data_IF_978113723352
#
_entry.id   IF_978113723352
#
_cell.length_a   1.000
_cell.length_b   1.000
_cell.length_c   1.000
_cell.angle_alpha   90.00
_cell.angle_beta   90.00
_cell.angle_gamma   90.00
#
_symmetry.space_group_name_H-M   'P 1'
#
loop_
_entity.id
_entity.type
_entity.pdbx_description
1 polymer ?
#
# COMPACT_ATOMS: atom_id res chain seq x y z
N UNK A 1 16.57 -9.22 0.08
CA UNK A 1 16.89 -10.12 -0.86
C UNK A 1 17.07 -9.40 -2.58
N UNK A 2 18.19 -10.10 -3.05
CA UNK A 2 17.81 -9.76 -4.56
C UNK A 2 17.11 -9.92 -5.31
N UNK A 3 16.60 -9.18 -6.37
CA UNK A 3 15.48 -8.48 -6.89
C UNK A 3 14.65 -10.04 -8.53
N UNK A 4 14.72 -11.36 -7.27
CA UNK A 4 14.32 -12.63 -7.55
C UNK A 4 12.83 -13.37 -7.14
N UNK A 5 11.94 -12.50 -6.78
CA UNK A 5 10.76 -12.69 -6.46
C UNK A 5 11.26 -13.59 -5.16
N UNK A 6 12.44 -13.70 -4.33
CA UNK A 6 12.66 -14.49 -3.07
C UNK A 6 11.77 -13.97 -1.86
N UNK A 7 11.25 -13.08 -2.00
CA UNK A 7 10.45 -12.60 -0.75
C UNK A 7 9.20 -13.22 -0.49
N UNK A 8 8.56 -13.79 0.88
CA UNK A 8 6.92 -13.97 0.68
C UNK A 8 6.01 -12.81 0.00
N UNK A 9 5.06 -13.53 -0.68
CA UNK A 9 3.98 -12.55 -1.46
C UNK A 9 3.16 -11.72 -0.82
N UNK A 10 3.01 -11.74 0.26
CA UNK A 10 2.20 -10.63 1.04
C UNK A 10 3.51 -9.75 1.45
N UNK A 11 4.53 -9.45 1.38
CA UNK A 11 5.41 -8.02 1.39
C UNK A 11 5.04 -7.07 0.86
N UNK A 12 4.47 -7.03 -0.26
CA UNK A 12 4.49 -5.77 -1.18
C UNK A 12 2.96 -5.21 -0.73
N UNK A 13 1.79 -6.14 -0.36
CA UNK A 13 0.41 -5.48 0.13
C UNK A 13 0.77 -4.93 1.88
N UNK A 14 1.74 -5.88 2.89
CA UNK A 14 2.13 -5.27 3.87
C UNK A 14 2.57 -4.10 3.89
N UNK A 15 3.16 -3.56 2.55
CA UNK A 15 4.15 -2.08 2.50
C UNK A 15 2.73 -1.09 2.51
N UNK A 16 2.25 -1.86 1.27
CA UNK A 16 1.33 -0.86 1.07
C UNK A 16 -0.18 -0.13 1.53
N UNK A 17 0.00 -1.25 2.59
CA UNK A 17 -0.84 -0.80 3.93
C UNK A 17 -0.10 0.05 4.81
N UNK A 18 0.98 -0.66 5.19
CA UNK A 18 1.93 0.50 6.01
C UNK A 18 1.80 1.83 5.81
N UNK A 19 2.03 1.84 4.35
CA UNK A 19 2.14 3.73 3.58
C UNK A 19 0.70 3.97 3.47
N UNK A 20 -0.31 3.22 3.31
CA UNK A 20 -1.77 3.59 3.55
C UNK A 20 -1.87 4.56 5.00
N UNK A 21 -1.62 3.46 6.27
CA UNK A 21 -1.74 3.74 7.09
C UNK A 21 -0.72 5.16 7.71
N UNK A 22 0.36 5.42 7.32
CA UNK A 22 1.41 6.56 7.39
C UNK A 22 0.50 7.92 7.02
N UNK A 23 0.24 7.51 5.33
CA UNK A 23 -0.80 8.37 4.79
C UNK A 23 -1.90 9.07 5.68
N UNK A 24 -2.81 8.06 6.18
CA UNK A 24 -4.00 8.66 7.20
C UNK A 24 -3.51 9.37 8.74
N UNK A 25 -2.26 9.00 8.88
CA UNK A 25 -2.04 9.31 10.39
C UNK A 25 -1.48 10.79 10.18
N UNK A 26 -0.49 11.46 8.76
CA UNK A 26 -0.16 12.73 8.54
C UNK A 26 -1.61 13.62 8.56
N UNK A 27 -2.06 13.13 7.50
CA UNK A 27 -3.62 13.37 7.22
C UNK A 27 -4.69 13.91 8.66
N UNK A 28 -4.79 13.09 9.67
CA UNK A 28 -5.23 13.23 11.19
C UNK A 28 -4.51 14.17 12.06
N UNK A 29 -3.07 13.90 12.01
CA UNK A 29 -2.07 15.06 12.51
C UNK A 29 -2.92 16.58 11.84
N UNK A 30 -2.62 17.13 10.44
CA UNK A 30 -2.78 18.05 9.64
C UNK A 30 -4.28 18.68 10.39
N UNK A 31 -5.07 17.79 9.95
CA UNK A 31 -6.84 17.99 10.06
C UNK A 31 -6.84 18.60 12.34
N UNK A 32 -6.14 18.12 12.81
CA UNK A 32 -5.93 18.19 14.23
C UNK A 32 -5.27 19.58 14.27
N UNK A 33 -4.29 20.20 13.48
CA UNK A 33 -3.32 21.15 14.26
C UNK A 33 -3.95 22.01 13.34
N UNK A 34 -4.62 22.15 12.44
CA UNK A 34 -5.11 23.29 11.36
C UNK A 34 -6.90 23.41 11.86
N UNK A 35 -7.38 22.92 12.89
CA UNK A 35 -8.87 23.02 13.39
C UNK A 35 -9.74 22.84 12.19
N UNK A 36 -9.33 21.62 11.58
CA UNK A 36 -10.14 20.94 10.50
C UNK A 36 -10.02 21.48 8.95
N UNK A 37 -8.92 22.63 9.27
CA UNK A 37 -8.74 22.87 7.62
C UNK A 37 -7.63 22.17 6.81
N UNK A 38 -8.06 21.58 5.62
CA UNK A 38 -7.18 20.37 4.42
C UNK A 38 -6.67 21.18 3.78
N UNK A 39 -5.16 21.19 4.26
CA UNK A 39 -3.91 21.98 3.22
C UNK A 39 -3.53 20.77 2.16
N UNK A 40 -3.68 20.10 1.86
CA UNK A 40 -2.98 18.77 1.54
C UNK A 40 -3.73 17.54 1.13
N UNK A 41 -3.64 17.19 0.21
CA UNK A 41 -4.74 15.90 -0.03
C UNK A 41 -3.13 14.98 0.43
N UNK A 42 -3.21 13.85 1.47
CA UNK A 42 -2.59 13.10 2.03
C UNK A 42 -3.03 12.14 1.24
N UNK A 43 -4.07 11.71 1.19
CA UNK A 43 -4.69 10.26 0.46
C UNK A 43 -4.21 9.92 -1.08
N UNK A 44 -3.11 9.98 -1.31
CA UNK A 44 -3.23 9.94 -3.28
C UNK A 44 -2.53 7.98 -3.43
N UNK A 45 -3.39 8.04 -4.74
CA UNK A 45 -3.00 7.06 -5.21
C UNK A 45 -1.24 5.94 -5.16
N UNK A 46 -1.52 4.99 -4.51
CA UNK A 46 -0.52 4.41 -4.71
C UNK A 46 -0.49 3.30 -6.44
N UNK A 47 0.62 3.00 -6.80
CA UNK A 47 0.97 2.43 -7.93
C UNK A 47 2.28 1.36 -7.54
N UNK A 48 1.53 0.19 -6.66
CA UNK A 48 2.28 -0.82 -6.78
C UNK A 48 2.69 -2.16 -7.32
N UNK A 49 4.05 -2.55 -6.97
CA UNK A 49 4.56 -3.84 -7.89
C UNK A 49 3.90 -5.41 -7.57
N UNK A 50 3.60 -5.99 -8.46
CA UNK A 50 3.31 -7.15 -8.27
C UNK A 50 4.23 -8.57 -8.55
N UNK A 51 5.25 -7.59 -9.19
CA UNK A 51 6.51 -8.69 -10.31
C UNK A 51 5.54 -9.64 -10.76
N UNK A 52 5.77 -10.90 -11.43
CA UNK A 52 5.78 -11.70 -12.14
C UNK A 52 4.20 -12.35 -11.41
N UNK A 53 3.87 -12.10 -10.44
CA UNK A 53 2.34 -12.76 -9.44
C UNK A 53 3.05 -14.10 -8.84
N UNK A 54 3.91 -14.52 -8.49
CA UNK A 54 4.35 -15.21 -7.62
C UNK A 54 4.18 -16.63 -8.05
N UNK A 55 3.68 -16.74 -9.37
CA UNK A 55 3.32 -17.79 -9.72
C UNK A 55 2.05 -18.07 -10.89
N UNK A 56 1.27 -18.85 -10.79
CA UNK A 56 0.28 -18.89 -11.88
C UNK A 56 -0.96 -17.88 -11.45
N UNK A 57 -1.83 -18.37 -12.13
CA UNK A 57 -2.99 -17.19 -12.35
C UNK A 57 -4.01 -17.00 -10.93
N UNK A 58 -3.70 -18.34 -10.21
CA UNK A 58 -4.59 -18.43 -8.69
C UNK A 58 -3.78 -17.20 -7.87
N UNK A 59 -2.52 -17.43 -7.82
CA UNK A 59 -1.31 -16.26 -6.92
C UNK A 59 -1.76 -15.06 -7.37
N UNK A 60 -1.66 -14.49 -8.61
CA UNK A 60 -1.89 -13.11 -9.07
C UNK A 60 -3.27 -12.70 -8.69
N UNK A 61 -4.37 -13.51 -8.75
CA UNK A 61 -5.41 -13.27 -8.31
C UNK A 61 -5.70 -13.01 -6.99
N UNK A 62 -4.80 -13.39 -5.99
CA UNK A 62 -4.76 -13.67 -4.63
C UNK A 62 -3.78 -12.43 -3.83
N UNK A 63 -3.09 -11.97 -5.00
CA UNK A 63 -2.30 -10.93 -4.56
C UNK A 63 -2.87 -9.76 -4.83
N UNK A 64 -3.16 -9.34 -5.81
CA UNK A 64 -4.46 -8.34 -6.35
C UNK A 64 -5.53 -8.54 -5.29
N UNK A 65 -6.43 -9.00 -5.22
CA UNK A 65 -7.02 -9.18 -3.91
C UNK A 65 -6.53 -8.46 -2.89
N UNK A 66 -5.18 -8.81 -2.36
CA UNK A 66 -4.62 -8.28 -0.81
C UNK A 66 -4.43 -6.84 -1.14
N UNK A 67 -3.80 -6.39 -2.58
CA UNK A 67 -3.52 -4.82 -3.01
C UNK A 67 -4.65 -4.55 -2.63
N UNK A 68 -5.53 -4.67 -3.19
CA UNK A 68 -6.78 -3.91 -3.03
C UNK A 68 -7.42 -3.58 -1.72
N UNK A 69 -7.12 -4.60 -0.88
CA UNK A 69 -7.19 -4.37 0.94
C UNK A 69 -6.89 -3.60 1.78
N UNK A 70 -5.44 -3.61 0.91
CA UNK A 70 -4.45 -3.12 1.61
C UNK A 70 -4.40 -1.42 1.50
#
# INVERSE_FOLDING_TARGET
YPDQSLYPANSVPAVVERLNNALRRADQIEWAENKGEMLRDWMVPIVADAEAGFGGALNVYELTKRMIRA
#
